data_IF_052416888591
#
_entry.id   IF_052416888591
#
_cell.length_a   1.000
_cell.length_b   1.000
_cell.length_c   1.000
_cell.angle_alpha   90.00
_cell.angle_beta   90.00
_cell.angle_gamma   90.00
#
_symmetry.space_group_name_H-M   'P 1'
#
loop_
_entity.id
_entity.type
_entity.pdbx_description
1 polymer ?
#
# COMPACT_ATOMS: atom_id res chain seq x y z
N UNK A 1 -55.29 -1.70 25.31
CA UNK A 1 -55.35 -1.63 26.31
C UNK A 1 -53.93 -1.81 26.71
N UNK A 2 -53.69 -0.60 27.55
CA UNK A 2 -52.88 0.53 27.58
C UNK A 2 -52.81 1.18 26.22
N UNK A 3 -51.76 2.03 26.20
CA UNK A 3 -52.30 3.84 25.40
C UNK A 3 -51.39 4.96 26.20
N UNK A 4 -50.98 5.53 25.82
CA UNK A 4 -50.39 6.80 25.71
C UNK A 4 -48.59 6.76 27.06
N UNK A 5 -47.88 7.71 27.05
CA UNK A 5 -48.20 8.90 26.31
C UNK A 5 -47.03 9.51 25.03
N UNK A 6 -47.16 10.18 23.96
CA UNK A 6 -45.80 11.16 23.45
C UNK A 6 -45.90 12.43 24.58
N UNK A 7 -44.62 12.92 24.45
CA UNK A 7 -44.71 14.37 24.58
C UNK A 7 -43.52 14.78 23.63
N UNK A 8 -43.85 16.04 23.09
CA UNK A 8 -43.39 16.73 21.92
C UNK A 8 -43.21 18.56 22.01
N UNK A 9 -42.39 18.94 22.05
CA UNK A 9 -42.19 20.70 21.99
C UNK A 9 -40.49 20.85 22.85
N UNK A 10 -40.06 21.40 22.82
CA UNK A 10 -39.50 22.85 21.66
C UNK A 10 -38.71 24.09 21.65
N UNK A 11 -38.57 24.76 21.18
CA UNK A 11 -37.22 25.64 21.03
C UNK A 11 -37.19 26.64 21.99
N UNK A 12 -35.67 27.01 22.73
CA UNK A 12 -35.57 28.21 22.58
C UNK A 12 -34.54 28.46 23.12
N UNK A 13 -33.64 29.78 22.02
CA UNK A 13 -32.20 30.12 22.28
C UNK A 13 -31.81 30.90 23.63
N UNK A 14 -30.39 30.44 23.99
CA UNK A 14 -29.51 31.71 24.56
C UNK A 14 -27.91 31.22 24.14
N UNK A 15 -26.94 31.90 23.55
CA UNK A 15 -26.58 32.96 23.53
C UNK A 15 -24.94 32.79 24.56
N UNK A 16 -23.91 32.64 24.35
CA UNK A 16 -22.72 33.16 24.96
C UNK A 16 -22.50 32.78 26.12
N UNK A 17 -20.81 32.13 26.02
CA UNK A 17 -19.68 32.80 26.33
C UNK A 17 -18.44 31.74 25.95
N UNK A 18 -17.61 32.53 25.17
CA UNK A 18 -16.64 32.36 24.98
C UNK A 18 -15.42 32.74 26.05
N UNK A 19 -14.11 31.61 26.94
CA UNK A 19 -13.09 31.38 27.40
C UNK A 19 -11.96 32.20 26.41
N UNK A 20 -11.61 33.17 26.38
CA UNK A 20 -10.53 33.64 26.22
C UNK A 20 -8.86 33.63 26.88
N UNK A 21 -8.08 32.37 26.69
CA UNK A 21 -7.04 32.27 27.83
C UNK A 21 -6.30 33.57 27.15
N UNK A 22 -5.69 34.11 28.66
CA UNK A 22 -4.90 35.29 28.55
C UNK A 22 -3.53 34.90 28.34
N UNK A 23 -2.67 35.78 27.39
CA UNK A 23 -1.57 36.06 27.44
C UNK A 23 -1.35 36.97 28.98
N UNK A 24 0.11 36.89 29.33
CA UNK A 24 1.11 37.95 30.39
C UNK A 24 1.76 38.79 28.93
N UNK A 25 2.26 40.14 29.07
CA UNK A 25 2.84 40.94 29.61
C UNK A 25 2.97 41.47 30.85
N UNK A 26 4.70 41.59 31.50
CA UNK A 26 5.08 42.80 31.12
C UNK A 26 6.04 42.87 31.73
N UNK A 27 7.25 43.78 30.83
CA UNK A 27 8.36 44.64 31.22
C UNK A 27 9.47 44.27 32.36
N UNK A 28 10.77 44.18 31.91
CA UNK A 28 11.94 44.53 33.15
C UNK A 28 13.10 45.14 32.46
N UNK A 29 13.53 46.50 32.81
CA UNK A 29 14.18 47.42 31.90
C UNK A 29 16.28 46.75 32.71
N UNK A 30 16.93 47.47 31.76
CA UNK A 30 18.15 48.07 31.84
C UNK A 30 19.01 47.09 32.30
N UNK A 31 20.42 47.34 31.73
CA UNK A 31 21.76 47.96 32.39
C UNK A 31 22.86 47.37 31.27
N UNK A 32 23.82 48.57 30.88
CA UNK A 32 24.82 48.62 30.52
C UNK A 32 26.12 47.20 30.56
N UNK A 33 26.45 46.93 29.74
CA UNK A 33 27.35 46.44 29.69
C UNK A 33 28.73 46.60 28.49
N UNK A 34 29.49 47.68 28.61
CA UNK A 34 30.66 47.93 27.10
C UNK A 34 31.73 47.08 27.39
N UNK A 35 31.79 46.39 26.40
CA UNK A 35 33.15 45.67 26.27
C UNK A 35 33.87 45.75 25.22
N UNK A 36 35.49 46.48 25.84
CA UNK A 36 36.25 47.25 24.40
C UNK A 36 36.58 46.38 23.80
N UNK A 37 36.83 47.20 22.71
CA UNK A 37 37.83 46.41 21.50
C UNK A 37 38.91 46.31 21.66
N UNK A 38 39.51 44.96 21.68
CA UNK A 38 41.38 44.43 21.97
C UNK A 38 41.43 44.74 20.35
N UNK A 39 42.17 45.63 19.68
CA UNK A 39 43.34 45.26 18.56
C UNK A 39 44.62 44.31 18.74
N UNK A 40 44.21 43.00 17.94
CA UNK A 40 44.90 42.27 17.62
C UNK A 40 45.66 42.14 16.49
N UNK A 41 46.98 42.37 16.79
CA UNK A 41 47.77 42.37 15.41
C UNK A 41 47.62 41.59 13.86
N UNK A 42 47.49 42.20 12.76
CA UNK A 42 47.55 42.06 10.94
C UNK A 42 48.72 40.92 11.29
N UNK A 43 48.13 39.41 11.08
CA UNK A 43 49.51 38.29 10.26
C UNK A 43 48.97 38.55 9.20
N UNK A 44 49.78 38.99 7.64
CA UNK A 44 49.92 38.57 6.55
C UNK A 44 50.75 36.93 6.26
N UNK A 45 49.42 36.31 6.37
CA UNK A 45 49.70 34.52 6.11
C UNK A 45 48.88 34.37 4.45
N UNK A 46 49.62 34.46 4.06
CA UNK A 46 49.95 34.13 2.06
C UNK A 46 49.39 32.35 2.16
N UNK A 47 48.06 31.97 2.23
CA UNK A 47 48.29 30.76 1.74
C UNK A 47 47.33 30.89 0.91
N UNK A 48 47.25 30.44 -0.25
CA UNK A 48 46.83 30.19 -1.28
C UNK A 48 45.50 29.20 -1.71
N UNK A 49 44.74 29.60 -1.28
CA UNK A 49 43.57 28.98 -1.56
C UNK A 49 43.44 28.60 -2.84
N UNK A 50 43.28 27.25 -2.99
CA UNK A 50 43.22 26.98 -4.69
C UNK A 50 41.75 26.78 -4.55
N UNK A 51 40.98 28.13 -5.34
CA UNK A 51 39.20 27.71 -5.22
C UNK A 51 39.03 26.80 -6.53
N UNK A 52 39.51 25.87 -6.85
CA UNK A 52 39.10 24.45 -7.36
C UNK A 52 37.06 24.66 -7.39
N UNK A 53 37.02 25.70 -8.09
CA UNK A 53 35.52 25.37 -9.05
C UNK A 53 35.29 23.99 -9.53
N UNK A 54 34.71 23.30 -9.02
CA UNK A 54 34.23 21.92 -10.33
C UNK A 54 34.72 21.86 -11.30
N UNK A 55 35.63 21.02 -12.39
CA UNK A 55 35.73 21.29 -13.59
C UNK A 55 34.51 21.23 -14.53
N UNK A 56 35.03 22.02 -15.50
CA UNK A 56 33.37 22.16 -16.08
C UNK A 56 32.96 20.72 -16.34
N UNK A 57 33.58 19.88 -16.80
CA UNK A 57 33.63 18.39 -17.54
C UNK A 57 32.18 18.22 -16.43
N UNK A 58 32.12 18.38 -15.01
CA UNK A 58 31.52 17.62 -13.75
C UNK A 58 29.89 18.60 -14.12
N UNK A 59 29.55 19.88 -14.63
CA UNK A 59 29.07 20.01 -14.81
C UNK A 59 28.19 19.24 -15.89
N UNK A 60 28.82 18.99 -17.39
CA UNK A 60 28.41 18.63 -18.44
C UNK A 60 27.59 17.15 -17.99
N UNK A 61 28.26 16.24 -17.18
CA UNK A 61 27.43 15.08 -16.74
C UNK A 61 25.95 15.18 -16.14
N UNK A 62 26.08 16.66 -15.92
CA UNK A 62 24.43 16.71 -15.46
C UNK A 62 23.86 17.60 -16.37
N UNK A 63 24.25 18.07 -17.34
CA UNK A 63 23.87 18.57 -18.09
C UNK A 63 22.37 17.78 -19.35
N UNK A 64 22.79 16.49 -19.55
CA UNK A 64 21.87 16.24 -20.03
C UNK A 64 20.32 16.53 -19.46
N UNK A 65 20.01 16.93 -20.59
CA UNK A 65 18.20 18.10 -20.38
C UNK A 65 18.61 18.61 -19.64
N UNK A 66 19.07 19.87 -19.69
CA UNK A 66 19.64 21.17 -18.61
C UNK A 66 19.30 22.36 -20.24
N UNK A 67 17.86 22.58 -20.31
CA UNK A 67 17.46 23.87 -21.23
C UNK A 67 18.11 24.65 -20.72
N UNK A 68 17.57 26.11 -21.48
CA UNK A 68 18.32 27.86 -20.69
C UNK A 68 17.68 28.22 -19.64
N UNK A 69 18.96 28.22 -18.30
CA UNK A 69 18.75 28.70 -17.19
C UNK A 69 17.15 28.42 -16.02
N UNK A 70 17.48 27.01 -15.99
CA UNK A 70 16.35 25.82 -15.01
C UNK A 70 15.13 24.99 -15.33
N UNK A 71 15.65 25.03 -17.42
CA UNK A 71 14.54 24.29 -17.85
C UNK A 71 15.11 23.06 -17.20
N UNK A 72 15.53 22.06 -16.31
CA UNK A 72 15.79 20.68 -15.84
C UNK A 72 14.53 19.82 -15.74
N UNK A 73 14.15 19.66 -16.85
CA UNK A 73 13.30 18.09 -16.86
C UNK A 73 13.95 16.41 -16.88
N UNK A 74 14.44 15.99 -15.97
CA UNK A 74 14.54 14.61 -15.71
C UNK A 74 13.24 13.83 -15.81
N UNK A 75 12.99 13.47 -16.99
CA UNK A 75 12.24 11.93 -17.14
C UNK A 75 12.18 11.18 -16.01
N UNK A 76 11.76 10.30 -15.89
CA UNK A 76 11.84 8.87 -15.19
C UNK A 76 12.73 8.02 -16.42
N UNK A 77 13.87 7.14 -16.14
CA UNK A 77 14.47 6.48 -17.20
C UNK A 77 13.47 5.91 -18.07
N UNK A 78 13.83 5.34 -19.17
CA UNK A 78 12.45 4.89 -20.36
C UNK A 78 12.36 3.69 -20.05
N UNK A 79 13.27 2.86 -18.96
CA UNK A 79 12.66 1.27 -18.59
C UNK A 79 11.47 1.86 -17.43
N UNK A 80 11.92 2.66 -16.88
CA UNK A 80 10.64 2.31 -16.00
C UNK A 80 9.73 3.24 -16.32
N UNK A 81 9.61 4.34 -17.14
CA UNK A 81 8.47 4.77 -18.29
C UNK A 81 8.05 3.58 -18.61
N UNK A 82 8.29 2.80 -19.09
CA UNK A 82 7.56 1.71 -19.85
C UNK A 82 7.07 0.66 -18.55
N UNK A 83 7.44 0.20 -17.43
CA UNK A 83 6.91 -0.37 -16.26
C UNK A 83 5.92 0.29 -16.00
N UNK A 84 5.67 1.83 -15.52
CA UNK A 84 4.93 2.99 -15.25
C UNK A 84 3.45 2.60 -16.40
N UNK A 85 4.14 2.71 -17.43
CA UNK A 85 2.58 2.82 -18.27
C UNK A 85 2.17 1.34 -18.58
N UNK A 86 2.65 0.12 -18.27
CA UNK A 86 2.39 -1.21 -18.59
C UNK A 86 1.66 -1.33 -17.22
N UNK A 87 2.08 -0.80 -15.69
CA UNK A 87 1.39 -0.81 -14.75
C UNK A 87 -0.18 -0.27 -14.85
N UNK A 88 -0.26 1.21 -15.62
CA UNK A 88 -1.05 1.98 -15.70
C UNK A 88 -2.12 0.99 -17.18
N UNK A 89 -1.81 0.43 -17.44
CA UNK A 89 -2.71 -0.60 -18.96
C UNK A 89 -3.29 -1.48 -18.13
N UNK A 90 -2.83 -2.12 -16.80
CA UNK A 90 -3.23 -3.70 -16.27
C UNK A 90 -4.22 -2.35 -15.02
N UNK A 91 -3.96 -1.45 -14.42
CA UNK A 91 -4.19 -1.21 -13.72
C UNK A 91 -4.67 0.77 -13.40
N UNK A 92 -5.21 1.31 -13.94
CA UNK A 92 -5.20 2.52 -14.57
C UNK A 92 -5.54 3.40 -12.72
N UNK A 93 -4.44 4.63 -12.80
CA UNK A 93 -4.40 4.98 -11.54
C UNK A 93 -5.84 5.90 -10.66
N UNK A 94 -7.10 6.32 -12.09
CA UNK A 94 -8.23 6.43 -11.52
C UNK A 94 -8.48 5.62 -11.15
N UNK A 95 -8.66 4.55 -10.78
CA UNK A 95 -9.33 3.12 -9.92
C UNK A 95 -8.94 3.44 -8.76
N UNK A 96 -7.80 4.32 -8.10
CA UNK A 96 -7.23 4.13 -6.52
C UNK A 96 -8.19 5.27 -5.74
N UNK A 97 -8.37 4.77 -4.58
CA UNK A 97 -8.52 6.08 -3.59
C UNK A 97 -8.24 7.69 -3.17
N UNK A 98 -8.45 8.28 -4.53
CA UNK A 98 -7.87 9.77 -3.92
C UNK A 98 -7.83 10.82 -3.10
N UNK A 99 -8.48 9.82 -2.02
CA UNK A 99 -8.55 10.90 -0.67
C UNK A 99 -7.39 10.40 0.57
N UNK A 100 -7.07 9.31 0.07
CA UNK A 100 -6.09 8.63 1.32
C UNK A 100 -4.88 7.97 0.86
N UNK A 101 -5.28 7.28 -0.54
CA UNK A 101 -3.95 6.42 -0.98
C UNK A 101 -2.88 7.07 -2.06
N UNK A 102 -1.65 6.58 -1.78
CA UNK A 102 -0.40 7.29 -2.78
C UNK A 102 0.08 5.93 -4.00
N UNK A 103 -0.76 6.26 -4.69
CA UNK A 103 -0.22 5.42 -6.02
C UNK A 103 0.24 6.45 -6.85
N UNK A 104 1.28 5.43 -8.07
CA UNK A 104 1.80 5.66 -9.17
C UNK A 104 3.30 5.98 -8.83
N UNK A 105 4.43 6.53 -9.48
CA UNK A 105 6.05 6.64 -9.04
C UNK A 105 6.55 7.30 -7.91
N UNK A 106 6.58 6.65 -7.11
CA UNK A 106 6.55 7.41 -5.50
C UNK A 106 8.27 7.22 -5.77
N UNK A 107 9.03 7.16 -6.48
CA UNK A 107 10.58 7.26 -6.41
C UNK A 107 10.66 6.90 -8.17
N UNK A 108 11.54 8.37 -8.48
CA UNK A 108 12.09 8.03 -9.72
C UNK A 108 13.84 7.71 -9.61
N UNK A 109 14.32 7.28 -11.06
CA UNK A 109 15.46 7.45 -11.41
C UNK A 109 15.30 8.10 -12.82
N UNK A 110 17.22 8.54 -12.86
CA UNK A 110 17.39 9.00 -14.17
C UNK A 110 18.17 8.18 -15.24
N UNK A 111 18.20 8.05 -16.37
CA UNK A 111 18.47 7.38 -17.70
C UNK A 111 20.00 6.95 -17.37
N UNK A 112 20.58 7.90 -16.87
CA UNK A 112 22.13 7.93 -16.10
C UNK A 112 22.16 7.20 -15.18
N UNK A 113 20.95 6.90 -13.88
CA UNK A 113 21.03 5.66 -12.82
C UNK A 113 20.69 4.57 -13.77
N UNK A 114 19.87 4.41 -14.22
CA UNK A 114 19.36 3.26 -14.83
C UNK A 114 20.02 2.51 -15.81
N UNK A 115 21.38 3.09 -16.61
CA UNK A 115 22.06 2.43 -17.26
C UNK A 115 22.97 1.54 -16.19
N UNK A 116 23.14 1.83 -15.17
CA UNK A 116 24.34 1.13 -14.35
C UNK A 116 23.05 -0.64 -14.01
N UNK A 117 21.78 -0.76 -14.16
CA UNK A 117 21.22 -1.91 -13.81
C UNK A 117 20.49 -2.71 -14.85
N UNK A 118 20.54 -3.79 -14.33
CA UNK A 118 19.29 -4.54 -15.48
C UNK A 118 17.88 -4.15 -15.69
N UNK A 119 17.21 -4.14 -16.92
CA UNK A 119 15.57 -4.38 -17.31
C UNK A 119 15.02 -4.97 -16.55
N UNK A 120 15.67 -5.39 -14.91
CA UNK A 120 14.62 -6.05 -14.13
C UNK A 120 13.34 -5.21 -13.04
N UNK A 121 12.66 -5.75 -12.83
CA UNK A 121 11.34 -5.33 -11.99
C UNK A 121 11.00 -6.71 -11.03
N UNK A 122 11.64 -5.74 -9.79
CA UNK A 122 11.09 -6.61 -8.14
C UNK A 122 9.45 -6.72 -7.96
N UNK A 123 9.17 -7.47 -8.02
CA UNK A 123 7.79 -7.27 -7.18
C UNK A 123 7.73 -7.67 -5.82
N UNK A 124 6.92 -7.08 -4.97
CA UNK A 124 6.83 -7.08 -4.05
C UNK A 124 5.48 -6.86 -3.04
N UNK A 125 5.30 -7.56 -1.84
CA UNK A 125 3.82 -6.96 -1.45
C UNK A 125 4.34 -5.48 -0.37
N UNK A 126 5.28 -5.46 0.26
CA UNK A 126 6.24 -4.78 1.42
C UNK A 126 7.75 -4.27 0.86
N UNK A 127 7.80 -3.24 0.84
CA UNK A 127 9.44 -2.75 0.61
C UNK A 127 10.09 -2.32 2.16
N UNK A 128 10.09 -3.55 2.41
CA UNK A 128 11.22 -3.65 3.61
C UNK A 128 12.17 -3.28 3.37
N UNK A 129 13.44 -3.00 3.91
CA UNK A 129 14.57 -2.88 4.23
C UNK A 129 15.16 -3.88 3.61
N UNK A 130 15.17 -5.13 3.61
CA UNK A 130 15.51 -6.64 3.20
C UNK A 130 15.11 -7.02 1.87
N UNK A 131 13.67 -6.37 1.52
CA UNK A 131 13.89 -6.47 -0.21
C UNK A 131 14.48 -5.04 -0.74
N UNK A 132 14.47 -4.08 -0.15
CA UNK A 132 15.58 -3.19 -0.61
C UNK A 132 17.07 -3.53 -0.79
N UNK A 133 18.08 -3.83 -0.15
CA UNK A 133 19.11 -4.52 -0.01
C UNK A 133 18.81 -5.79 -0.87
N UNK A 134 18.03 -7.00 -1.22
CA UNK A 134 17.82 -7.40 -1.81
C UNK A 134 17.66 -7.13 -3.92
N UNK A 135 16.73 -6.34 -3.36
CA UNK A 135 16.89 -5.30 -5.06
C UNK A 135 18.18 -4.40 -5.22
N UNK A 136 18.67 -4.02 -4.74
CA UNK A 136 20.24 -3.29 -4.52
C UNK A 136 20.96 -4.41 -5.50
N UNK A 137 21.03 -5.65 -4.63
CA UNK A 137 22.01 -6.75 -4.65
C UNK A 137 21.83 -7.15 -6.07
N UNK A 138 20.73 -7.95 -6.27
CA UNK A 138 20.10 -8.40 -7.66
C UNK A 138 20.29 -7.25 -8.98
N UNK A 139 20.34 -5.69 -8.74
CA UNK A 139 20.84 -4.41 -9.80
C UNK A 139 19.44 -4.74 -10.59
N UNK A 140 18.44 -4.39 -9.70
CA UNK A 140 17.09 -4.11 -10.20
C UNK A 140 16.82 -2.85 -10.60
N UNK A 141 16.30 -2.49 -11.85
CA UNK A 141 16.00 -0.41 -12.01
C UNK A 141 14.35 -0.67 -11.38
N UNK A 142 13.51 -1.07 -11.43
CA UNK A 142 12.30 -0.63 -10.78
C UNK A 142 11.75 -1.79 -9.61
N UNK A 143 11.40 -1.44 -8.34
CA UNK A 143 10.22 -2.10 -7.52
C UNK A 143 9.22 -2.19 -7.78
N UNK A 144 8.07 -2.68 -7.72
CA UNK A 144 6.76 -2.56 -7.97
C UNK A 144 6.38 -2.98 -6.70
N UNK A 145 6.49 -1.96 -5.45
CA UNK A 145 5.84 -2.41 -3.90
C UNK A 145 4.10 -2.02 -4.01
N UNK A 146 3.41 -3.81 -3.38
CA UNK A 146 1.84 -3.13 -3.53
C UNK A 146 1.74 -2.34 -3.13
N UNK A 147 2.10 -2.23 -1.58
CA UNK A 147 1.79 -1.59 -0.19
C UNK A 147 2.28 -0.26 -0.88
N UNK A 148 1.64 1.04 -0.29
CA UNK A 148 2.73 2.56 -0.41
C UNK A 148 3.90 2.81 0.07
N UNK A 149 5.03 2.31 -0.42
CA UNK A 149 6.42 2.84 0.54
C UNK A 149 6.26 4.29 0.84
N UNK A 150 5.80 5.30 0.55
CA UNK A 150 5.74 6.69 0.83
C UNK A 150 4.00 6.45 1.30
N UNK A 151 3.50 5.93 2.25
CA UNK A 151 2.12 6.49 2.85
C UNK A 151 1.58 7.99 3.17
N UNK A 152 2.07 8.45 3.75
CA UNK A 152 1.95 9.58 4.20
C UNK A 152 3.68 10.44 3.59
N UNK A 153 3.06 11.72 3.53
CA UNK A 153 4.21 12.96 2.73
C UNK A 153 5.34 13.01 3.93
N UNK A 154 6.93 12.82 3.54
CA UNK A 154 7.94 13.31 4.26
C UNK A 154 8.27 14.74 4.44
N UNK A 155 8.01 15.52 5.66
CA UNK A 155 8.96 16.45 6.12
C UNK A 155 10.39 16.73 6.00
N UNK A 156 10.86 15.23 6.02
CA UNK A 156 12.58 15.34 5.76
C UNK A 156 12.96 14.42 5.32
N UNK A 157 13.67 13.56 4.70
CA UNK A 157 14.73 12.45 4.47
C UNK A 157 15.71 12.33 5.14
N UNK A 158 15.89 11.57 6.22
CA UNK A 158 17.13 11.23 6.70
C UNK A 158 17.41 9.82 7.07
N UNK A 159 18.78 9.73 7.99
CA UNK A 159 19.44 8.58 8.19
C UNK A 159 18.46 8.07 9.82
N UNK A 160 17.69 9.10 10.07
CA UNK A 160 17.35 8.99 11.66
C UNK A 160 15.70 7.65 11.53
N UNK A 161 15.61 7.41 10.51
CA UNK A 161 14.08 6.62 10.51
C UNK A 161 14.42 5.59 9.11
N UNK A 162 13.89 3.86 9.93
CA UNK A 162 14.59 2.91 8.78
C UNK A 162 13.96 3.03 7.37
N UNK A 163 12.44 4.22 7.25
CA UNK A 163 12.07 4.21 5.96
C UNK A 163 12.52 5.05 4.91
N UNK A 164 12.85 6.31 5.73
CA UNK A 164 13.81 7.20 5.05
C UNK A 164 15.24 7.02 4.53
N UNK A 165 16.11 6.08 5.62
CA UNK A 165 17.42 5.71 5.48
C UNK A 165 17.29 4.54 3.85
N UNK A 166 16.22 3.65 4.49
CA UNK A 166 16.14 2.41 3.27
C UNK A 166 15.70 3.97 1.55
N UNK A 167 14.86 4.73 1.58
CA UNK A 167 14.30 5.41 0.36
C UNK A 167 15.98 6.27 0.07
N UNK A 168 16.87 6.38 0.89
CA UNK A 168 17.97 6.98 0.50
C UNK A 168 19.27 6.04 0.15
N UNK A 169 19.18 4.84 0.08
CA UNK A 169 19.66 3.81 -0.57
C UNK A 169 19.07 3.13 -1.96
N UNK A 170 17.48 3.08 -1.85
CA UNK A 170 17.37 3.10 -3.32
C UNK A 170 17.38 4.32 -4.27
N UNK A 171 17.10 5.17 -3.75
CA UNK A 171 17.66 6.43 -4.76
C UNK A 171 19.36 6.91 -5.20
N UNK A 172 20.40 6.37 -3.97
CA UNK A 172 21.50 6.61 -4.95
C UNK A 172 21.83 4.95 -5.56
N UNK A 173 21.34 3.91 -5.14
CA UNK A 173 21.48 2.83 -6.35
C UNK A 173 20.90 3.17 -7.66
N UNK A 174 19.94 4.12 -7.55
CA UNK A 174 19.37 4.62 -8.78
C UNK A 174 17.86 3.52 -8.79
N UNK A 175 17.46 2.60 -7.97
CA UNK A 175 16.52 1.95 -7.89
C UNK A 175 14.74 3.02 -8.06
N UNK A 176 14.07 2.98 -9.10
CA UNK A 176 12.61 3.25 -8.94
C UNK A 176 11.77 2.68 -8.29
N UNK A 177 11.01 3.47 -7.40
CA UNK A 177 9.88 2.58 -6.99
C UNK A 177 8.63 3.23 -7.29
N UNK A 178 7.44 2.07 -8.15
CA UNK A 178 5.96 2.34 -8.13
C UNK A 178 5.10 1.52 -7.19
N UNK A 179 4.13 2.35 -6.97
CA UNK A 179 2.82 1.28 -5.91
C UNK A 179 1.35 1.64 -6.96
N UNK A 180 0.75 0.32 -6.95
CA UNK A 180 -0.47 0.47 -7.41
C UNK A 180 -1.78 0.40 -6.63
N UNK A 181 -1.22 0.16 -5.38
CA UNK A 181 -2.04 -0.08 -4.51
C UNK A 181 -3.65 -0.43 -4.72
N UNK A 182 -4.68 0.58 -4.43
CA UNK A 182 -6.01 0.31 -4.59
C UNK A 182 -6.26 0.25 -5.93
N UNK A 183 -5.67 0.95 -6.82
CA UNK A 183 -5.72 0.48 -8.11
C UNK A 183 -6.14 -0.81 -8.31
N UNK A 184 -5.34 -1.70 -7.80
CA UNK A 184 -5.10 -3.27 -7.95
C UNK A 184 -6.63 -3.69 -7.62
N UNK A 185 -6.87 -3.35 -5.97
CA UNK A 185 -7.94 -3.40 -5.47
C UNK A 185 -9.49 -3.28 -6.00
N UNK A 186 -9.49 -1.93 -6.60
CA UNK A 186 -10.76 -1.89 -7.56
C UNK A 186 -10.43 -2.68 -8.78
N UNK A 187 -9.60 -2.65 -9.41
CA UNK A 187 -9.88 -3.72 -10.66
C UNK A 187 -10.57 -4.64 -10.87
N UNK A 188 -11.44 -4.43 -12.20
CA UNK A 188 -12.12 -5.74 -12.72
C UNK A 188 -11.53 -7.28 -12.84
N UNK A 189 -10.41 -7.42 -13.12
CA UNK A 189 -9.13 -8.49 -12.79
C UNK A 189 -8.40 -8.43 -11.73
N UNK A 190 -9.01 -7.41 -10.88
CA UNK A 190 -7.76 -6.88 -9.68
C UNK A 190 -7.93 -8.09 -8.63
N UNK A 191 -7.25 -7.73 -7.50
CA UNK A 191 -6.76 -8.68 -6.47
C UNK A 191 -8.74 -9.38 -5.92
N UNK A 192 -9.20 -8.32 -5.37
CA UNK A 192 -10.26 -9.20 -4.97
C UNK A 192 -11.21 -9.79 -6.05
N UNK A 193 -11.18 -9.71 -6.93
CA UNK A 193 -11.46 -10.76 -8.19
C UNK A 193 -10.83 -12.28 -8.03
N UNK A 194 -9.74 -11.98 -8.43
CA UNK A 194 -9.20 -13.12 -8.17
C UNK A 194 -9.20 -14.06 -6.51
N UNK A 195 -9.17 -13.15 -5.57
CA UNK A 195 -9.98 -13.66 -4.10
C UNK A 195 -11.27 -14.53 -4.01
N UNK A 196 -12.45 -13.37 -5.04
CA UNK A 196 -13.66 -13.66 -5.04
C UNK A 196 -13.25 -15.26 -5.93
N UNK A 197 -12.40 -15.51 -7.23
CA UNK A 197 -12.26 -16.60 -8.08
C UNK A 197 -11.79 -17.93 -6.73
N UNK A 198 -11.32 -17.79 -6.09
CA UNK A 198 -10.56 -18.67 -5.21
C UNK A 198 -11.71 -19.26 -3.99
N UNK A 199 -12.95 -18.03 -3.60
CA UNK A 199 -13.57 -18.62 -2.99
C UNK A 199 -14.83 -19.13 -3.71
N UNK A 200 -15.32 -19.13 -4.51
CA UNK A 200 -16.02 -19.94 -5.72
C UNK A 200 -16.02 -21.02 -6.01
N UNK A 201 -14.13 -20.82 -6.69
CA UNK A 201 -14.32 -22.15 -6.76
C UNK A 201 -14.54 -22.54 -8.46
N UNK A 202 -14.94 -23.98 -8.28
CA UNK A 202 -15.38 -24.04 -9.50
C UNK A 202 -17.22 -24.20 -9.76
N UNK A 203 -17.49 -23.27 -8.87
CA UNK A 203 -19.23 -23.39 -8.50
C UNK A 203 -19.55 -22.05 -9.15
N UNK A 204 -20.64 -22.12 -9.82
CA UNK A 204 -21.36 -21.08 -10.77
C UNK A 204 -21.83 -20.25 -9.23
N UNK A 205 -21.67 -18.36 -10.18
CA UNK A 205 -22.16 -17.07 -9.00
C UNK A 205 -22.05 -16.23 -9.48
N UNK A 206 -23.45 -15.15 -9.05
CA UNK A 206 -23.81 -14.00 -9.92
C UNK A 206 -22.65 -12.95 -8.96
N UNK A 207 -21.41 -12.66 -9.69
CA UNK A 207 -20.42 -11.78 -9.17
C UNK A 207 -21.04 -10.09 -9.22
N UNK A 208 -20.66 -9.29 -8.05
CA UNK A 208 -20.83 -7.81 -8.09
C UNK A 208 -19.95 -7.11 -7.46
N UNK A 209 -19.65 -5.75 -7.09
CA UNK A 209 -19.41 -5.10 -6.92
C UNK A 209 -19.78 -4.65 -5.18
N UNK A 210 -18.95 -4.59 -4.31
CA UNK A 210 -19.26 -4.26 -3.16
C UNK A 210 -19.35 -2.17 -2.99
N UNK A 211 -18.86 -1.92 -3.23
CA UNK A 211 -18.65 -0.34 -3.74
C UNK A 211 -17.77 -0.32 -4.71
N UNK A 212 -18.60 0.21 -5.74
CA UNK A 212 -18.33 0.65 -7.20
C UNK A 212 -16.93 1.83 -6.85
N UNK A 213 -16.47 1.79 -7.68
CA UNK A 213 -15.56 3.45 -8.20
C UNK A 213 -15.60 3.88 -9.22
N UNK A 214 -16.40 5.00 -8.96
CA UNK A 214 -17.11 5.99 -9.75
C UNK A 214 -15.92 7.14 -10.65
N UNK A 215 -14.91 6.49 -10.40
CA UNK A 215 -13.67 7.21 -11.74
C UNK A 215 -12.77 6.56 -12.16
N UNK A 216 -13.84 5.11 -12.73
CA UNK A 216 -13.47 4.36 -13.21
C UNK A 216 -13.62 4.23 -14.60
N UNK A 217 -12.27 4.49 -15.59
CA UNK A 217 -12.39 4.18 -17.13
C UNK A 217 -13.31 3.20 -17.32
N UNK A 218 -14.22 3.14 -18.62
CA UNK A 218 -15.15 2.48 -19.18
C UNK A 218 -14.69 1.11 -19.60
N UNK A 219 -13.32 1.33 -20.05
CA UNK A 219 -12.46 0.17 -20.39
C UNK A 219 -12.00 -1.14 -19.43
N UNK A 220 -12.82 -0.54 -18.09
CA UNK A 220 -12.32 -0.68 -16.64
C UNK A 220 -13.33 -1.31 -16.04
N UNK A 221 -14.47 -1.07 -16.16
CA UNK A 221 -15.50 -1.18 -15.52
C UNK A 221 -16.34 -2.71 -15.99
N UNK A 222 -16.94 -2.96 -15.07
CA UNK A 222 -17.25 -2.81 -13.56
C UNK A 222 -16.05 -3.30 -12.64
N UNK A 223 -15.31 -1.55 -11.93
CA UNK A 223 -14.60 -1.77 -11.05
C UNK A 223 -15.22 -0.83 -9.41
N UNK A 224 -14.22 -1.17 -8.28
CA UNK A 224 -14.52 -0.59 -7.02
C UNK A 224 -14.31 -1.56 -5.96
N UNK A 225 -14.25 -1.25 -5.11
CA UNK A 225 -13.38 -2.16 -3.70
C UNK A 225 -14.51 -3.24 -3.50
N UNK A 226 -13.99 -4.61 -2.58
CA UNK A 226 -14.63 -5.90 -2.59
C UNK A 226 -15.12 -6.37 -3.47
N UNK A 227 -15.40 -7.91 -3.77
CA UNK A 227 -16.30 -8.62 -4.32
C UNK A 227 -17.65 -9.55 -3.61
N UNK A 228 -18.58 -9.53 -4.24
CA UNK A 228 -19.89 -9.88 -3.66
C UNK A 228 -20.19 -11.40 -4.63
N UNK A 229 -20.47 -12.55 -4.29
CA UNK A 229 -20.39 -13.40 -5.14
C UNK A 229 -22.20 -14.36 -4.76
N UNK A 230 -23.23 -14.41 -5.25
CA UNK A 230 -24.06 -15.01 -4.77
C UNK A 230 -24.28 -16.71 -5.84
N UNK A 231 -23.92 -17.68 -5.14
CA UNK A 231 -24.09 -19.32 -5.56
C UNK A 231 -25.54 -19.08 -6.19
N UNK A 232 -25.71 -19.95 -7.29
CA UNK A 232 -27.08 -20.06 -7.78
C UNK A 232 -27.86 -21.17 -6.65
N UNK A 233 -29.38 -21.05 -7.13
CA UNK A 233 -30.68 -21.07 -5.96
C UNK A 233 -30.57 -22.84 -5.76
N UNK A 234 -30.27 -23.07 -4.56
CA UNK A 234 -30.44 -24.73 -4.54
C UNK A 234 -29.24 -25.08 -4.44
N UNK A 235 -27.82 -24.63 -4.75
CA UNK A 235 -26.62 -25.16 -4.78
C UNK A 235 -25.44 -24.02 -3.74
N UNK A 236 -25.66 -24.63 -2.28
CA UNK A 236 -24.69 -24.38 -1.45
C UNK A 236 -23.52 -24.89 -0.68
N UNK A 237 -22.49 -23.85 -1.01
CA UNK A 237 -21.18 -24.70 -1.13
C UNK A 237 -20.63 -24.89 0.19
N UNK A 238 -20.02 -25.87 0.22
CA UNK A 238 -19.13 -26.16 1.68
C UNK A 238 -18.35 -25.31 2.36
N UNK A 239 -18.27 -25.07 3.56
CA UNK A 239 -17.72 -23.56 3.89
C UNK A 239 -16.09 -24.53 4.57
N UNK A 240 -15.93 -26.00 4.50
CA UNK A 240 -14.92 -26.99 4.19
C UNK A 240 -14.43 -27.09 3.51
N UNK A 241 -14.98 -26.85 2.03
CA UNK A 241 -14.28 -26.69 0.79
C UNK A 241 -13.59 -25.20 0.77
N UNK A 242 -13.92 -24.18 0.80
CA UNK A 242 -14.18 -22.85 0.52
C UNK A 242 -12.42 -22.39 1.76
N UNK A 243 -12.54 -23.50 3.02
CA UNK A 243 -11.18 -23.23 3.95
C UNK A 243 -10.35 -23.87 3.17
N UNK A 244 -10.39 -25.03 2.57
CA UNK A 244 -8.99 -25.76 1.77
C UNK A 244 -8.86 -25.27 0.39
N UNK A 245 -9.68 -24.55 -0.11
CA UNK A 245 -8.71 -24.01 -1.24
C UNK A 245 -8.72 -22.87 -0.76
N UNK A 246 -9.34 -21.44 -0.17
CA UNK A 246 -8.17 -20.87 0.72
C UNK A 246 -6.91 -21.34 1.42
N UNK A 247 -6.93 -22.38 2.28
CA UNK A 247 -5.55 -22.76 2.89
C UNK A 247 -4.98 -23.06 1.53
N UNK A 248 -5.19 -23.67 0.32
CA UNK A 248 -3.93 -23.96 -0.85
C UNK A 248 -3.57 -22.63 -1.34
N UNK A 249 -4.42 -21.86 -2.01
CA UNK A 249 -4.04 -20.75 -2.78
C UNK A 249 -3.50 -19.83 -1.92
N UNK A 250 -3.75 -19.65 -0.93
CA UNK A 250 -2.83 -18.15 0.38
C UNK A 250 -1.79 -19.10 0.58
N UNK A 251 -0.89 -19.90 -0.31
CA UNK A 251 0.32 -20.33 0.42
C UNK A 251 0.55 -21.58 1.09
N UNK A 252 -0.81 -22.44 1.29
CA UNK A 252 -0.75 -23.67 1.83
C UNK A 252 -1.11 -24.05 3.41
N UNK A 253 -1.90 -22.65 3.75
CA UNK A 253 -2.09 -21.97 4.79
C UNK A 253 -2.51 -23.39 6.04
N UNK A 254 -1.68 -23.72 7.17
CA UNK A 254 -1.94 -24.87 8.34
C UNK A 254 -2.97 -24.59 9.00
N UNK A 255 -3.07 -23.78 9.08
CA UNK A 255 -4.25 -22.61 10.40
C UNK A 255 -5.01 -21.45 9.63
N UNK A 256 -6.26 -21.44 9.94
CA UNK A 256 -6.98 -20.37 9.22
C UNK A 256 -7.59 -19.34 10.86
N UNK A 257 -8.08 -18.51 10.87
CA UNK A 257 -8.90 -17.83 11.51
C UNK A 257 -9.91 -17.90 11.28
N UNK A 258 -11.22 -17.79 12.67
CA UNK A 258 -12.74 -17.75 11.77
C UNK A 258 -13.13 -17.15 13.05
N UNK A 259 -14.42 -17.01 12.87
CA UNK A 259 -15.04 -16.58 14.13
C UNK A 259 -16.11 -16.88 12.60
N UNK A 260 -17.42 -17.13 14.09
CA UNK A 260 -18.42 -17.86 13.71
C UNK A 260 -19.93 -17.83 14.33
N UNK A 261 -21.16 -17.36 14.18
CA UNK A 261 -22.11 -17.30 15.20
C UNK A 261 -22.18 -18.77 16.03
N UNK A 262 -22.82 -18.70 17.09
CA UNK A 262 -22.92 -19.67 18.13
C UNK A 262 -23.58 -20.45 17.81
N UNK A 263 -23.22 -22.22 17.80
CA UNK A 263 -23.94 -22.83 17.34
C UNK A 263 -23.74 -23.30 15.99
N UNK A 264 -22.74 -22.68 15.49
CA UNK A 264 -22.73 -23.44 13.88
C UNK A 264 -21.17 -23.83 13.95
N UNK A 265 -21.41 -25.48 13.00
CA UNK A 265 -20.65 -26.21 13.22
C UNK A 265 -19.63 -25.94 11.43
N UNK A 266 -18.81 -25.19 11.73
CA UNK A 266 -17.78 -25.35 10.41
C UNK A 266 -17.38 -26.63 9.40
N UNK A 267 -17.52 -27.93 10.05
CA UNK A 267 -17.22 -28.63 9.08
C UNK A 267 -18.81 -29.37 8.24
N UNK A 268 -19.88 -28.86 8.95
CA UNK A 268 -20.84 -28.83 8.01
C UNK A 268 -21.96 -27.69 7.46
N UNK A 269 -21.33 -26.37 7.96
CA UNK A 269 -21.91 -24.91 7.44
C UNK A 269 -22.04 -25.04 6.13
N UNK A 270 -22.84 -24.26 5.66
CA UNK A 270 -23.39 -23.80 3.97
C UNK A 270 -22.92 -22.61 3.82
N UNK A 271 -22.30 -21.74 2.94
CA UNK A 271 -22.67 -20.63 2.35
C UNK A 271 -23.23 -20.51 0.93
N UNK A 272 -24.38 -19.78 0.67
CA UNK A 272 -25.13 -19.64 -0.50
C UNK A 272 -24.19 -18.16 -0.92
N UNK A 273 -23.92 -17.01 0.00
CA UNK A 273 -23.02 -16.02 -0.71
C UNK A 273 -21.95 -15.27 0.23
N UNK A 274 -21.41 -14.85 -0.68
CA UNK A 274 -19.98 -14.76 0.33
C UNK A 274 -19.78 -13.19 -0.29
N UNK A 275 -18.75 -12.32 0.25
CA UNK A 275 -18.37 -11.16 0.31
C UNK A 275 -16.55 -11.46 0.46
N UNK A 276 -15.32 -10.65 -0.21
CA UNK A 276 -14.09 -10.96 -0.02
C UNK A 276 -13.68 -9.32 0.04
N UNK A 277 -12.74 -9.06 0.58
CA UNK A 277 -11.97 -7.91 0.20
C UNK A 277 -10.78 -7.99 1.14
N UNK A 278 -9.58 -8.25 0.32
CA UNK A 278 -7.94 -8.28 0.80
C UNK A 278 -7.63 -7.45 1.58
N UNK A 279 -6.79 -7.61 2.49
CA UNK A 279 -6.13 -6.37 3.62
C UNK A 279 -7.36 -6.04 4.69
N UNK A 280 -7.25 -4.97 5.23
CA UNK A 280 -8.15 -4.74 6.12
C UNK A 280 -9.65 -4.18 5.49
N UNK A 281 -10.51 -5.41 5.58
CA UNK A 281 -11.07 -5.17 4.66
C UNK A 281 -12.87 -5.18 4.52
N UNK A 282 -13.12 -5.01 6.16
CA UNK A 282 -13.94 -5.34 6.85
C UNK A 282 -15.26 -3.98 6.49
N UNK A 283 -14.86 -2.72 6.72
CA UNK A 283 -15.60 -1.31 6.16
C UNK A 283 -16.35 -1.40 5.01
N UNK A 284 -15.67 -2.11 4.00
CA UNK A 284 -16.16 -2.15 2.34
C UNK A 284 -17.45 -3.01 2.61
N UNK A 285 -16.59 -4.49 3.30
CA UNK A 285 -17.72 -5.19 3.60
C UNK A 285 -18.82 -5.48 4.07
N UNK A 286 -19.00 -4.19 5.61
CA UNK A 286 -19.75 -4.34 6.56
C UNK A 286 -21.60 -4.70 6.29
N UNK A 287 -21.79 -3.94 5.19
CA UNK A 287 -23.07 -3.36 4.60
C UNK A 287 -23.40 -3.95 3.75
N UNK A 288 -22.57 -6.15 3.78
CA UNK A 288 -22.91 -6.58 2.54
C UNK A 288 -23.95 -7.54 2.90
N UNK A 289 -25.09 -8.12 3.04
CA UNK A 289 -25.81 -9.19 3.23
C UNK A 289 -25.35 -10.56 2.46
N UNK A 290 -24.52 -11.09 3.20
CA UNK A 290 -23.90 -12.32 3.07
C UNK A 290 -23.55 -13.35 3.96
N UNK A 291 -23.38 -14.79 3.55
CA UNK A 291 -23.34 -15.79 4.78
C UNK A 291 -21.84 -15.59 4.86
N UNK A 292 -21.03 -15.43 4.32
CA UNK A 292 -19.31 -15.41 4.14
C UNK A 292 -18.95 -14.53 3.98
N UNK A 293 -17.95 -13.79 5.45
CA UNK A 293 -16.89 -12.66 5.14
C UNK A 293 -15.55 -13.20 4.53
N UNK A 294 -14.60 -12.86 3.88
CA UNK A 294 -13.00 -13.34 3.81
C UNK A 294 -12.02 -11.93 3.09
N UNK A 295 -11.83 -11.71 4.65
CA UNK A 295 -10.75 -10.75 4.42
C UNK A 295 -9.01 -10.88 4.69
N UNK A 296 -8.48 -10.32 5.07
CA UNK A 296 -6.95 -10.53 5.71
C UNK A 296 -6.89 -9.74 6.77
N UNK A 297 -7.88 -9.13 7.40
CA UNK A 297 -7.98 -8.78 8.85
C UNK A 297 -9.07 -7.84 9.36
N UNK A 298 -9.49 -7.86 10.32
CA UNK A 298 -10.53 -6.96 11.26
C UNK A 298 -9.77 -6.88 12.59
N UNK A 299 -10.47 -5.99 13.47
CA UNK A 299 -11.04 -5.71 14.79
C UNK A 299 -11.15 -6.88 15.57
N UNK A 300 -11.43 -6.89 16.43
CA UNK A 300 -12.28 -8.05 17.36
C UNK A 300 -13.87 -7.65 17.28
N UNK A 301 -14.06 -6.21 17.63
CA UNK A 301 -15.33 -6.09 17.46
C UNK A 301 -16.13 -5.89 16.24
N UNK A 302 -15.46 -5.41 15.45
CA UNK A 302 -15.75 -6.06 13.95
C UNK A 302 -16.17 -7.46 13.44
N UNK A 303 -15.47 -8.23 13.93
CA UNK A 303 -15.56 -9.62 13.82
C UNK A 303 -16.94 -10.31 14.83
N UNK A 304 -17.22 -9.45 16.34
CA UNK A 304 -18.13 -9.58 16.63
C UNK A 304 -19.34 -9.66 16.08
N UNK A 305 -19.73 -8.08 15.64
CA UNK A 305 -20.61 -7.24 14.70
C UNK A 305 -20.93 -8.30 13.86
N UNK A 306 -20.37 -8.63 12.84
CA UNK A 306 -20.18 -9.97 11.95
C UNK A 306 -21.40 -10.89 12.25
N UNK A 307 -20.48 -11.86 13.62
CA UNK A 307 -21.50 -12.83 14.18
C UNK A 307 -23.00 -12.72 14.85
N UNK A 308 -22.79 -11.51 15.39
CA UNK A 308 -24.32 -11.34 15.50
C UNK A 308 -25.28 -11.07 14.74
N UNK A 309 -25.16 -11.02 13.58
CA UNK A 309 -25.76 -10.69 12.21
C UNK A 309 -25.24 -11.93 11.87
N UNK A 310 -25.19 -12.94 12.05
CA UNK A 310 -25.48 -14.60 11.58
C UNK A 310 -23.84 -14.91 10.40
N UNK A 311 -23.22 -13.46 10.18
CA UNK A 311 -22.38 -14.02 9.28
C UNK A 311 -20.90 -15.02 9.64
N UNK A 312 -20.44 -15.31 9.08
CA UNK A 312 -18.94 -16.34 9.14
C UNK A 312 -18.05 -15.27 8.84
N UNK A 313 -16.80 -15.17 9.21
CA UNK A 313 -15.87 -14.58 9.47
C UNK A 313 -14.50 -15.29 9.08
N UNK A 314 -13.75 -15.18 7.84
CA UNK A 314 -12.19 -15.71 8.02
C UNK A 314 -11.73 -14.43 7.47
N UNK A 315 -10.46 -14.82 8.24
CA UNK A 315 -9.11 -13.93 8.56
C UNK A 315 -7.75 -15.06 7.95
N UNK A 316 -7.62 -14.38 7.05
CA UNK A 316 -6.08 -15.59 6.31
C UNK A 316 -4.81 -14.59 6.60
N UNK A 317 -5.07 -13.26 7.50
CA UNK A 317 -3.79 -12.42 7.63
C UNK A 317 -3.81 -11.27 6.31
N UNK A 318 -3.45 -10.29 6.69
CA UNK A 318 -3.31 -8.70 5.89
C UNK A 318 -2.93 -9.26 4.11
N UNK A 319 -1.35 -9.18 4.64
CA UNK A 319 0.05 -9.47 3.32
C UNK A 319 -0.13 -10.89 3.13
N UNK A 320 -0.69 -11.98 3.48
CA UNK A 320 -0.93 -13.05 2.66
C UNK A 320 -2.20 -13.12 2.15
N UNK A 321 -3.27 -12.35 2.09
CA UNK A 321 -4.50 -12.28 1.38
C UNK A 321 -3.79 -11.68 0.17
N UNK A 322 -2.69 -10.73 -0.55
CA UNK A 322 -2.62 -10.21 -1.09
C UNK A 322 -1.60 -10.55 -2.02
N UNK A 323 -0.07 -11.45 -1.47
CA UNK A 323 1.05 -12.01 -2.08
C UNK A 323 0.39 -13.03 -3.55
N UNK A 324 -0.11 -13.74 -3.14
CA UNK A 324 -0.62 -14.87 -3.82
C UNK A 324 -1.21 -14.15 -5.49
N UNK A 325 -1.88 -13.02 -5.37
CA UNK A 325 -2.19 -12.43 -6.79
C UNK A 325 -0.87 -12.23 -7.41
N UNK A 326 0.35 -11.37 -6.29
CA UNK A 326 1.41 -10.75 -6.77
C UNK A 326 1.93 -11.99 -7.94
N UNK A 327 2.40 -12.84 -7.47
CA UNK A 327 3.15 -14.20 -7.47
C UNK A 327 2.63 -14.51 -9.08
N UNK A 328 0.83 -15.13 -9.00
CA UNK A 328 0.03 -15.75 -9.91
C UNK A 328 -0.30 -14.80 -11.15
N UNK A 329 -0.71 -13.72 -10.99
CA UNK A 329 -1.35 -13.03 -11.80
C UNK A 329 -0.47 -11.50 -11.96
N UNK A 330 -0.30 -10.88 -10.96
CA UNK A 330 0.63 -8.89 -11.25
C UNK A 330 1.70 -9.50 -12.16
N UNK A 331 2.90 -10.40 -11.80
CA UNK A 331 4.41 -10.70 -11.90
C UNK A 331 4.09 -11.35 -13.70
N UNK A 332 3.25 -12.13 -13.56
CA UNK A 332 3.40 -12.82 -15.48
C UNK A 332 2.41 -11.96 -15.95
N UNK A 333 1.87 -10.95 -15.41
CA UNK A 333 0.71 -9.90 -16.71
C UNK A 333 1.87 -9.05 -16.91
N UNK A 334 2.66 -8.32 -15.86
CA UNK A 334 3.71 -7.15 -15.89
C UNK A 334 4.85 -7.65 -17.14
N UNK A 335 5.75 -9.06 -16.52
CA UNK A 335 6.64 -9.22 -17.42
C UNK A 335 5.89 -9.58 -19.10
N UNK A 336 4.66 -10.37 -19.05
CA UNK A 336 4.50 -10.14 -20.71
C UNK A 336 4.31 -8.75 -21.60
N UNK A 337 3.76 -7.90 -20.97
CA UNK A 337 3.70 -6.42 -21.26
C UNK A 337 4.79 -5.93 -21.42
N UNK A 338 6.03 -5.94 -20.31
CA UNK A 338 7.14 -5.15 -20.91
C UNK A 338 8.41 -6.07 -22.21
N UNK A 339 8.08 -7.33 -22.26
CA UNK A 339 8.63 -7.90 -22.95
C UNK A 339 8.14 -7.62 -24.26
N UNK A 340 7.00 -7.02 -24.37
CA UNK A 340 6.77 -6.74 -25.66
C UNK A 340 7.38 -5.56 -26.07
N UNK A 341 7.80 -4.57 -25.31
CA UNK A 341 9.13 -3.47 -26.12
C UNK A 341 10.54 -3.43 -25.16
N UNK A 342 10.90 -4.45 -24.43
CA UNK A 342 12.10 -4.80 -23.99
C UNK A 342 11.82 -6.17 -23.87
N UNK A 343 12.89 -6.32 -25.06
CA UNK A 343 12.97 -8.06 -24.67
C UNK A 343 13.79 -8.82 -23.80
N UNK A 344 14.82 -8.36 -23.27
CA UNK A 344 15.40 -8.70 -22.01
C UNK A 344 14.63 -8.45 -20.94
N UNK A 345 13.41 -7.92 -20.40
CA UNK A 345 13.00 -7.30 -19.23
C UNK A 345 12.72 -8.29 -18.23
N UNK A 346 13.01 -8.65 -16.97
CA UNK A 346 12.43 -9.42 -16.27
C UNK A 346 11.87 -9.22 -15.30
N UNK A 347 10.56 -10.23 -14.33
CA UNK A 347 10.08 -9.45 -13.37
C UNK A 347 10.20 -10.41 -12.60
N UNK A 348 10.81 -10.31 -11.26
CA UNK A 348 11.08 -11.43 -10.17
C UNK A 348 10.46 -10.94 -8.72
N UNK A 349 10.54 -11.65 -7.56
CA UNK A 349 9.58 -12.22 -6.53
C UNK A 349 11.01 -11.99 -5.68
N UNK A 350 11.07 -11.13 -4.88
CA UNK A 350 11.96 -10.80 -3.87
C UNK A 350 12.13 -12.02 -2.64
N UNK A 351 13.14 -12.92 -2.43
CA UNK A 351 13.37 -13.87 -1.49
C UNK A 351 12.79 -13.13 0.30
N UNK A 352 12.94 -12.05 0.25
CA UNK A 352 12.82 -11.55 1.77
C UNK A 352 11.80 -10.74 1.70
N UNK A 353 10.28 -10.82 0.78
CA UNK A 353 9.19 -10.58 1.06
C UNK A 353 8.36 -11.47 1.67
N UNK A 354 8.10 -11.33 3.22
CA UNK A 354 7.45 -12.38 4.02
C UNK A 354 6.20 -11.45 4.77
N UNK A 355 5.31 -12.21 5.71
CA UNK A 355 4.21 -11.49 6.60
C UNK A 355 5.19 -11.40 7.58
N UNK A 356 4.90 -10.21 8.00
CA UNK A 356 5.72 -9.64 9.59
C UNK A 356 5.30 -10.69 10.71
N UNK A 357 3.76 -11.26 10.81
CA UNK A 357 3.53 -12.21 11.82
C UNK A 357 4.00 -13.53 11.43
N UNK A 358 4.28 -14.51 12.52
CA UNK A 358 3.91 -15.95 12.21
C UNK A 358 3.59 -16.57 13.46
N UNK A 359 2.79 -17.50 12.72
CA UNK A 359 1.79 -18.25 13.21
C UNK A 359 3.11 -19.46 14.55
N UNK A 360 3.18 -19.22 15.65
CA UNK A 360 3.98 -20.26 16.41
C UNK A 360 2.83 -21.62 17.43
N UNK A 361 3.70 -22.97 17.22
CA UNK A 361 3.09 -23.61 18.35
C UNK A 361 3.73 -23.56 19.47
N UNK A 362 3.37 -22.71 20.44
CA UNK A 362 4.20 -22.75 22.13
C UNK A 362 4.42 -23.68 22.13
N UNK A 363 3.94 -24.93 22.04
CA UNK A 363 4.49 -26.27 22.50
C UNK A 363 5.65 -26.93 22.16
N UNK A 364 6.07 -25.93 20.97
CA UNK A 364 7.23 -26.49 19.93
C UNK A 364 8.30 -25.47 20.86
N UNK A 365 8.29 -24.61 21.20
CA UNK A 365 9.19 -23.91 22.13
C UNK A 365 10.21 -24.31 23.16
N UNK A 366 11.63 -24.67 23.16
CA UNK A 366 11.98 -25.47 24.23
C UNK A 366 12.86 -23.70 24.75
N UNK A 367 12.79 -23.84 26.43
CA UNK A 367 13.59 -22.92 27.08
C UNK A 367 15.19 -23.63 26.51
N UNK A 368 16.22 -22.51 26.50
CA UNK A 368 17.22 -23.10 26.08
C UNK A 368 18.71 -22.59 27.91
#
# INVERSE_FOLDING_TARGET
>A
MLLVRRLDRGLSSSTLRSTSFCRPSVSGLSRLGFFAARSLPRRTTSTSSSNRRPDSGAMAEYADGVGAWGAWQVEPSKFTQLVVNSMRTLYPEELADRKWDNVGLLVGNSESDAKKLEPTVMVTNDLTFQVAVDAIGQGVSVIVSYHPFIFSGFKSVTNSDPQQATLLQLAKAGVAVYCPHTAVDAAPKGLNTWLADIVAGPHKHTPSVAIPCATAPESHSPAGYGRIGHFEEGAPVSLAEIIKRLALKLGGLKHIMIASPVGSDIKTAKVRSFGVCAGSGYDVLKSADVDLLVMGETSHHSALAAIQQGRILIQVFHSNSERGYLREVLKPSLEKLLKEAEPKAEVIMSEYDADPFKILDVSTLQEA
#
